data_IF_136919767436
#
_entry.id   IF_136919767436
#
_cell.length_a   1.000
_cell.length_b   1.000
_cell.length_c   1.000
_cell.angle_alpha   90.00
_cell.angle_beta   90.00
_cell.angle_gamma   90.00
#
_symmetry.space_group_name_H-M   'P 1'
#
loop_
_entity.id
_entity.type
_entity.pdbx_description
1 polymer ?
#
# COMPACT_ATOMS: atom_id res chain seq x y z
N UNK A 1 9.72 8.72 22.04
CA UNK A 1 8.76 7.90 22.37
C UNK A 1 8.29 7.50 21.15
N UNK A 2 8.55 6.67 20.57
CA UNK A 2 7.76 6.31 19.23
C UNK A 2 7.95 4.67 18.44
N UNK A 3 8.04 4.22 19.78
CA UNK A 3 7.71 2.57 19.27
C UNK A 3 6.74 1.89 19.65
N UNK A 4 5.40 2.56 20.14
CA UNK A 4 4.11 2.44 20.04
C UNK A 4 3.49 1.62 19.25
N UNK A 5 3.21 2.53 17.80
CA UNK A 5 2.73 2.54 16.53
C UNK A 5 2.56 1.29 15.67
N UNK A 6 3.85 0.92 15.78
CA UNK A 6 4.55 0.08 14.88
C UNK A 6 3.64 -1.45 15.57
N UNK A 7 3.45 -1.53 16.55
CA UNK A 7 3.24 -2.60 17.23
C UNK A 7 1.60 -3.35 17.04
N UNK A 8 0.88 -2.08 17.38
CA UNK A 8 -0.64 -1.86 17.44
C UNK A 8 -1.49 -1.84 15.83
N UNK A 9 -0.23 -1.62 15.14
CA UNK A 9 -0.28 -1.52 13.28
C UNK A 9 -0.34 -3.20 13.13
N UNK A 10 0.61 -3.68 13.05
CA UNK A 10 0.66 -5.33 13.25
C UNK A 10 -0.46 -5.99 13.04
N UNK A 11 -1.02 -5.57 14.79
CA UNK A 11 -1.98 -6.74 15.02
C UNK A 11 -3.74 -6.10 14.38
N UNK A 12 -3.77 -4.61 13.86
CA UNK A 12 -4.52 -4.85 13.22
C UNK A 12 -4.66 -5.22 11.86
N UNK A 13 -3.27 -5.04 11.38
CA UNK A 13 -3.38 -5.60 9.65
C UNK A 13 -3.49 -7.32 9.66
N UNK A 14 -3.28 -7.97 10.81
CA UNK A 14 -4.19 -9.32 10.98
C UNK A 14 -5.42 -9.88 10.78
N UNK A 15 -6.51 -9.00 11.00
CA UNK A 15 -7.45 -8.80 11.66
C UNK A 15 -8.49 -8.65 10.97
N UNK A 16 -8.20 -7.76 10.05
CA UNK A 16 -9.43 -6.49 9.48
C UNK A 16 -9.57 -7.51 7.68
N UNK A 17 -10.55 -7.12 6.99
CA UNK A 17 -10.71 -7.10 5.55
C UNK A 17 -9.72 -6.80 5.00
N UNK A 18 -9.31 -7.40 4.10
CA UNK A 18 -8.52 -6.90 2.94
C UNK A 18 -9.03 -5.72 2.29
N UNK A 19 -8.59 -4.38 2.51
CA UNK A 19 -8.56 -2.95 1.81
C UNK A 19 -8.23 -3.29 1.02
N UNK A 20 -9.24 -3.05 -0.68
CA UNK A 20 -9.19 -2.89 -1.54
C UNK A 20 -7.75 -2.15 -1.92
N UNK A 21 -6.38 -2.77 -3.22
CA UNK A 21 -5.24 -1.58 -3.20
C UNK A 21 -6.19 -0.43 -3.93
N UNK A 22 -6.99 -0.17 -4.73
CA UNK A 22 -7.49 0.94 -5.34
C UNK A 22 -7.79 2.04 -3.89
N UNK A 23 -7.94 1.54 -3.02
CA UNK A 23 -8.71 2.80 -1.82
C UNK A 23 -7.13 2.62 -1.14
N UNK A 24 -6.32 1.97 -1.21
CA UNK A 24 -5.39 1.97 0.00
C UNK A 24 -4.07 2.97 -1.26
N UNK A 25 -3.75 2.82 -2.63
CA UNK A 25 -3.37 3.61 -3.71
C UNK A 25 -4.02 4.76 -4.25
N UNK A 26 -4.98 5.23 -3.63
CA UNK A 26 -5.44 7.11 -4.32
C UNK A 26 -4.57 7.38 -5.09
N UNK A 27 -4.94 8.08 -6.38
CA UNK A 27 -4.32 8.82 -7.43
C UNK A 27 -3.58 10.03 -6.01
N UNK A 28 -3.95 10.40 -4.87
CA UNK A 28 -2.78 11.25 -4.31
C UNK A 28 -1.70 10.54 -3.64
N UNK A 29 -2.26 9.35 -2.85
CA UNK A 29 -0.73 8.51 -2.41
C UNK A 29 -0.02 8.42 -3.48
N UNK A 30 -0.22 7.84 -4.63
CA UNK A 30 0.22 7.64 -5.50
C UNK A 30 1.27 8.57 -6.15
N UNK A 31 0.70 10.14 -6.21
CA UNK A 31 1.63 11.18 -6.54
C UNK A 31 2.55 11.84 -5.28
N UNK A 32 2.34 11.26 -4.57
CA UNK A 32 2.96 11.80 -3.02
C UNK A 32 4.24 10.66 -2.96
N UNK A 33 4.23 9.65 -2.82
CA UNK A 33 4.98 8.99 -2.34
C UNK A 33 5.55 8.15 -3.69
N UNK A 34 5.32 7.87 -4.78
CA UNK A 34 5.53 7.47 -6.11
C UNK A 34 5.34 8.28 -7.63
N UNK A 35 5.69 7.67 -8.69
CA UNK A 35 6.09 8.68 -9.65
C UNK A 35 4.82 7.86 -11.02
N UNK A 36 4.13 7.41 -10.38
CA UNK A 36 2.82 6.92 -10.63
C UNK A 36 1.65 7.70 -10.72
N UNK A 37 0.87 7.93 -11.39
CA UNK A 37 -0.11 8.42 -11.70
C UNK A 37 -1.50 7.79 -10.59
N UNK A 38 -1.47 6.65 -10.76
CA UNK A 38 -2.58 6.10 -10.07
C UNK A 38 -2.16 4.62 -9.90
N UNK A 39 -2.89 3.67 -9.74
CA UNK A 39 -2.92 2.54 -8.93
C UNK A 39 -2.67 1.58 -10.04
N UNK A 40 -3.69 1.53 -11.25
CA UNK A 40 -3.84 1.04 -12.97
C UNK A 40 -1.98 0.92 -13.51
N UNK A 41 -1.59 2.60 -13.27
CA UNK A 41 -0.15 2.51 -13.92
C UNK A 41 0.67 1.72 -13.30
N UNK A 42 0.82 1.83 -11.90
CA UNK A 42 1.78 0.62 -10.90
C UNK A 42 1.48 0.02 -11.78
N UNK A 43 0.26 -1.50 -12.21
CA UNK A 43 -0.21 -2.80 -12.04
C UNK A 43 0.33 -2.79 -13.35
N UNK A 44 -0.03 -2.27 -14.19
CA UNK A 44 0.41 -2.14 -16.12
C UNK A 44 2.12 -2.36 -16.09
N UNK A 45 2.88 -0.96 -15.50
CA UNK A 45 4.46 -0.78 -14.95
C UNK A 45 5.01 -2.64 -14.71
N UNK A 46 4.38 -3.05 -13.41
CA UNK A 46 4.57 -4.24 -13.03
C UNK A 46 4.20 -5.58 -14.23
N UNK A 47 3.00 -5.53 -15.00
CA UNK A 47 2.79 -6.50 -15.94
C UNK A 47 1.81 -7.58 -15.37
N UNK A 48 1.25 -7.29 -14.27
CA UNK A 48 0.20 -8.12 -13.23
C UNK A 48 -1.16 -8.03 -14.09
N UNK A 49 -1.82 -9.05 -14.18
CA UNK A 49 -3.34 -9.10 -14.62
C UNK A 49 -4.40 -9.21 -13.66
N UNK A 50 -3.29 -9.86 -12.22
CA UNK A 50 -4.19 -9.90 -11.42
C UNK A 50 -3.44 -10.25 -10.29
N UNK A 51 -2.75 -8.99 -9.43
CA UNK A 51 -1.64 -8.70 -8.57
C UNK A 51 -1.98 -9.17 -7.39
N UNK A 52 -0.86 -10.48 -6.55
CA UNK A 52 -1.00 -10.63 -5.39
C UNK A 52 0.04 -9.87 -4.54
N UNK A 53 0.02 -10.13 -2.99
CA UNK A 53 0.68 -9.92 -2.32
C UNK A 53 2.21 -9.96 -2.75
N UNK A 54 3.09 -11.78 -2.84
CA UNK A 54 3.70 -12.57 -2.90
C UNK A 54 4.02 -11.94 -4.55
N UNK A 55 3.08 -11.79 -5.62
CA UNK A 55 3.97 -11.07 -7.13
C UNK A 55 3.94 -9.55 -6.94
N UNK A 56 3.91 -8.88 -6.28
CA UNK A 56 3.92 -7.45 -6.10
C UNK A 56 5.10 -7.25 -5.03
N UNK A 57 5.51 -8.27 -4.33
CA UNK A 57 6.69 -7.75 -3.59
C UNK A 57 7.65 -8.72 -5.05
N UNK A 58 7.93 -9.47 -5.08
CA UNK A 58 8.45 -10.26 -6.30
C UNK A 58 8.79 -9.10 -7.18
N UNK A 59 7.90 -8.26 -7.58
CA UNK A 59 8.05 -6.91 -9.07
C UNK A 59 8.82 -6.12 -8.14
N UNK A 60 8.51 -6.10 -7.10
CA UNK A 60 9.10 -4.50 -6.34
C UNK A 60 10.79 -5.00 -6.10
N UNK A 61 11.33 -5.92 -5.94
CA UNK A 61 12.68 -6.30 -5.88
C UNK A 61 13.32 -6.97 -6.92
N UNK A 62 12.74 -7.40 -7.72
CA UNK A 62 13.13 -7.16 -9.60
C UNK A 62 13.45 -6.78 -10.53
N UNK A 63 12.00 -5.83 -10.38
CA UNK A 63 11.87 -4.79 -11.34
C UNK A 63 12.17 -3.29 -10.49
N UNK A 64 13.76 -2.57 -11.39
CA UNK A 64 14.34 -1.90 -10.62
C UNK A 64 13.69 -0.92 -11.09
N UNK A 65 12.87 -0.32 -12.25
CA UNK A 65 12.05 0.73 -12.71
C UNK A 65 10.82 0.95 -11.80
N UNK A 66 10.36 0.30 -10.78
CA UNK A 66 9.36 0.42 -9.83
C UNK A 66 10.31 0.75 -8.75
N UNK A 67 11.51 0.29 -7.97
CA UNK A 67 12.22 0.71 -6.86
C UNK A 67 12.41 2.57 -7.40
N UNK A 68 12.98 2.79 -8.25
CA UNK A 68 13.35 4.12 -8.75
C UNK A 68 12.11 5.16 -8.84
N UNK A 69 10.80 4.24 -9.10
CA UNK A 69 9.53 5.67 -9.23
C UNK A 69 8.80 5.43 -7.74
N UNK A 70 9.24 5.10 -6.68
CA UNK A 70 8.91 5.66 -5.40
C UNK A 70 10.13 5.68 -4.20
N UNK A 71 9.46 6.22 -3.01
CA UNK A 71 10.24 6.56 -2.10
C UNK A 71 10.48 5.12 -1.18
N UNK A 72 10.24 4.01 -1.57
CA UNK A 72 10.24 3.15 -0.70
C UNK A 72 11.30 2.07 -0.68
N UNK A 73 12.15 1.77 -0.12
CA UNK A 73 12.76 0.10 0.32
C UNK A 73 12.20 -1.39 -0.35
N UNK A 74 10.62 -1.22 0.16
CA UNK A 74 9.89 -2.18 -0.23
C UNK A 74 8.74 -2.41 -0.47
N UNK A 75 7.71 -3.72 -1.06
CA UNK A 75 6.58 -3.42 -1.55
C UNK A 75 5.31 -2.86 -0.06
N UNK A 76 6.08 -4.27 1.12
CA UNK A 76 5.87 -3.94 2.36
C UNK A 76 5.66 -2.37 3.50
N UNK A 77 6.69 -1.81 2.82
CA UNK A 77 6.63 -0.41 3.79
C UNK A 77 5.67 0.10 2.50
N UNK A 78 5.91 0.15 1.68
CA UNK A 78 4.82 1.51 0.54
C UNK A 78 3.34 0.75 1.22
N UNK A 79 2.84 -0.64 1.27
CA UNK A 79 1.70 -0.94 1.40
C UNK A 79 1.15 -0.61 2.66
N UNK A 80 2.07 -0.41 3.97
CA UNK A 80 1.98 0.48 4.83
C UNK A 80 1.67 1.54 5.39
N UNK A 81 2.78 2.51 4.73
CA UNK A 81 2.14 3.88 4.78
C UNK A 81 0.95 4.21 3.76
N UNK A 82 0.44 3.68 2.63
CA UNK A 82 -1.01 3.18 2.27
C UNK A 82 -2.10 3.35 3.39
N UNK A 83 -1.66 2.15 3.74
CA UNK A 83 -2.90 1.48 5.22
C UNK A 83 -2.79 2.74 6.18
N UNK A 84 -1.38 3.57 6.86
CA UNK A 84 -1.67 4.91 7.15
C UNK A 84 -2.36 6.00 7.02
N UNK A 85 -2.04 6.14 6.01
CA UNK A 85 -2.92 7.03 5.23
C UNK A 85 -4.29 7.23 4.74
N UNK A 86 -4.72 5.76 4.87
CA UNK A 86 -6.13 5.21 4.52
C UNK A 86 -6.61 5.55 6.08
N UNK A 87 -6.14 4.85 7.53
CA UNK A 87 -7.03 4.90 8.47
C UNK A 87 -6.97 6.63 9.01
N UNK A 88 -5.24 7.24 8.75
CA UNK A 88 -5.51 8.60 8.94
C UNK A 88 -6.73 9.57 8.54
N UNK A 89 -7.03 9.26 7.07
CA UNK A 89 -8.41 9.90 6.74
C UNK A 89 -9.41 9.29 7.13
N UNK A 90 -9.79 7.98 7.89
CA UNK A 90 -10.65 6.98 7.88
C UNK A 90 -10.65 6.89 9.49
N UNK A 91 -10.74 7.61 10.34
CA UNK A 91 -10.41 7.61 11.83
C UNK A 91 -11.48 7.02 12.76
N UNK A 92 -12.46 6.46 11.66
CA UNK A 92 -13.06 5.81 12.08
C UNK A 92 -13.45 4.48 11.42
N UNK A 93 -12.71 3.49 11.42
CA UNK A 93 -12.53 2.62 10.47
C UNK A 93 -13.83 2.13 10.58
N UNK A 94 -14.64 1.43 8.93
CA UNK A 94 -15.06 0.42 8.73
C UNK A 94 -16.11 0.34 9.91
N UNK A 95 -17.28 1.26 10.14
CA UNK A 95 -18.14 0.90 11.00
C UNK A 95 -18.94 -0.84 9.73
N UNK A 96 -18.71 -1.91 10.57
CA UNK A 96 -19.78 -2.75 9.83
C UNK A 96 -20.77 -2.61 9.91
N UNK A 97 -21.19 -2.02 8.33
CA UNK A 97 -22.55 -1.79 7.61
C UNK A 97 -23.20 -3.20 8.16
N UNK A 98 -23.34 -3.79 8.98
CA UNK A 98 -24.78 -4.72 9.39
C UNK A 98 -25.97 -4.73 8.27
#
# INVERSE_FOLDING_TARGET
MLKSFKNIFNAITKAHAHIPYPLLFTEQFMQTYTGFKDWGALVEAVGLHAPCEEALERAFHEQIHVRTKTCFSSWVEMRQKAEEVYYERHPFGLHPLH
#
